data_IF_217847689464
#
_entry.id   IF_217847689464
#
_cell.length_a   1.000
_cell.length_b   1.000
_cell.length_c   1.000
_cell.angle_alpha   90.00
_cell.angle_beta   90.00
_cell.angle_gamma   90.00
#
_symmetry.space_group_name_H-M   'P 1'
#
loop_
_entity.id
_entity.type
_entity.pdbx_description
1 polymer ?
#
# COMPACT_ATOMS: atom_id res chain seq x y z
N UNK A 1 7.97 -2.75 -19.01
CA UNK A 1 6.70 -4.04 -19.34
C UNK A 1 5.55 -2.78 -18.40
N UNK A 2 4.91 -1.97 -19.17
CA UNK A 2 3.67 -1.82 -18.00
C UNK A 2 2.49 -3.14 -17.66
N UNK A 3 2.23 -2.52 -15.85
CA UNK A 3 1.82 -3.48 -15.54
C UNK A 3 0.57 -3.59 -15.37
N UNK A 4 0.12 -3.17 -16.30
CA UNK A 4 -1.78 -2.32 -16.72
C UNK A 4 -2.52 -3.61 -16.65
N UNK A 5 -3.08 -3.45 -16.02
CA UNK A 5 -4.21 -4.59 -15.64
C UNK A 5 -4.09 -5.74 -15.36
N UNK A 6 -2.53 -6.24 -14.61
CA UNK A 6 -2.37 -7.30 -13.59
C UNK A 6 -1.88 -6.72 -12.48
N UNK A 7 -2.05 -7.80 -11.49
CA UNK A 7 -1.76 -7.82 -10.14
C UNK A 7 -0.86 -8.54 -9.28
N UNK A 8 0.08 -8.02 -8.27
CA UNK A 8 0.98 -9.16 -7.93
C UNK A 8 0.38 -8.89 -6.58
N UNK A 9 1.30 -10.23 -6.05
CA UNK A 9 0.86 -10.54 -4.59
C UNK A 9 2.57 -10.03 -3.81
N UNK A 10 1.69 -9.28 -3.00
CA UNK A 10 2.89 -8.79 -1.93
C UNK A 10 2.23 -9.22 -0.90
N UNK A 11 3.17 -9.62 0.91
CA UNK A 11 2.94 -8.86 2.08
C UNK A 11 3.51 -7.36 2.42
N UNK A 12 2.47 -7.30 3.71
CA UNK A 12 3.36 -5.59 4.17
C UNK A 12 4.96 -5.65 4.37
N UNK A 13 5.90 -6.77 5.07
CA UNK A 13 7.07 -6.45 4.82
C UNK A 13 7.84 -6.58 3.44
N UNK A 14 7.33 -7.12 2.44
CA UNK A 14 7.82 -7.21 0.87
C UNK A 14 7.28 -5.47 0.27
N UNK A 15 6.36 -4.90 0.59
CA UNK A 15 5.65 -3.74 0.71
C UNK A 15 6.31 -2.39 1.22
N UNK A 16 6.96 -2.79 2.34
CA UNK A 16 7.79 -1.58 3.67
C UNK A 16 8.94 -1.75 3.06
N UNK A 17 9.72 -2.69 2.55
CA UNK A 17 11.02 -3.09 2.04
C UNK A 17 11.04 -2.50 0.65
N UNK A 18 10.09 -2.33 -0.12
CA UNK A 18 10.05 -1.52 -1.39
C UNK A 18 10.28 -0.42 -1.09
N UNK A 19 9.24 0.22 -0.09
CA UNK A 19 9.63 1.96 0.39
C UNK A 19 10.58 2.27 0.84
N UNK A 20 11.28 1.45 1.33
CA UNK A 20 12.33 1.99 2.44
C UNK A 20 13.71 1.22 1.40
N UNK A 21 13.29 1.33 0.05
CA UNK A 21 14.69 0.72 -0.67
C UNK A 21 15.81 -0.08 -0.32
N UNK A 22 15.27 -1.33 0.11
CA UNK A 22 16.10 -2.72 0.38
C UNK A 22 15.72 -3.15 -0.46
N UNK A 23 14.13 -3.27 -1.37
CA UNK A 23 14.21 -4.12 -2.19
C UNK A 23 14.29 -3.12 -3.37
N UNK A 24 14.91 -3.11 -4.66
CA UNK A 24 15.33 -2.43 -5.88
C UNK A 24 14.93 -2.98 -6.87
N UNK A 25 14.53 -4.34 -6.86
CA UNK A 25 13.92 -4.42 -8.15
C UNK A 25 12.52 -5.50 -8.14
N UNK A 26 12.17 -5.74 -9.35
CA UNK A 26 10.52 -6.38 -9.59
C UNK A 26 11.22 -7.73 -9.77
N UNK A 27 12.40 -8.44 -9.87
CA UNK A 27 13.08 -9.58 -9.90
C UNK A 27 13.73 -9.81 -8.28
N UNK A 28 13.01 -9.62 -7.18
CA UNK A 28 13.65 -9.77 -6.03
C UNK A 28 13.07 -11.39 -5.51
N UNK A 29 13.75 -11.93 -4.45
CA UNK A 29 13.62 -13.12 -4.55
C UNK A 29 12.41 -13.15 -3.50
N UNK A 30 11.49 -12.05 -2.58
CA UNK A 30 10.75 -11.72 -1.72
C UNK A 30 9.84 -11.66 -2.55
N UNK A 31 9.67 -11.02 -3.72
CA UNK A 31 8.82 -10.67 -4.28
C UNK A 31 8.00 -12.03 -5.43
N UNK A 32 9.55 -12.43 -5.85
CA UNK A 32 9.11 -13.91 -6.70
C UNK A 32 8.43 -14.91 -6.24
N UNK A 33 9.20 -15.05 -4.55
CA UNK A 33 8.25 -15.74 -4.19
C UNK A 33 6.62 -16.25 -3.48
N UNK A 34 6.49 -14.60 -3.92
CA UNK A 34 4.54 -14.46 -3.84
C UNK A 34 3.96 -14.21 -5.21
N UNK A 35 4.84 -14.63 -6.34
CA UNK A 35 4.19 -14.83 -7.21
C UNK A 35 5.11 -15.36 -8.74
N UNK A 36 4.97 -16.77 -7.77
CA UNK A 36 5.38 -18.19 -8.31
C UNK A 36 5.21 -18.17 -10.44
N UNK A 37 3.96 -18.05 -10.47
CA UNK A 37 3.67 -18.05 -11.88
C UNK A 37 3.53 -17.16 -12.89
N UNK A 38 4.38 -15.59 -12.36
CA UNK A 38 4.56 -14.18 -13.12
C UNK A 38 5.97 -14.39 -13.55
N UNK A 39 5.99 -13.67 -14.51
CA UNK A 39 7.33 -13.31 -15.05
C UNK A 39 8.04 -12.22 -14.54
N UNK A 40 8.64 -12.55 -13.79
CA UNK A 40 9.33 -10.77 -13.55
C UNK A 40 10.64 -10.20 -13.60
N UNK A 41 10.19 -8.99 -14.14
CA UNK A 41 11.76 -8.23 -15.40
C UNK A 41 12.46 -8.28 -14.21
N UNK A 42 14.03 -8.18 -14.50
CA UNK A 42 15.31 -7.24 -14.30
C UNK A 42 14.68 -6.14 -14.60
N UNK A 43 14.22 -5.47 -13.97
CA UNK A 43 14.14 -4.09 -13.82
C UNK A 43 13.95 -3.49 -12.39
N UNK A 44 14.41 -2.30 -12.58
CA UNK A 44 14.81 -1.38 -10.68
C UNK A 44 13.35 -0.92 -10.51
N UNK A 45 13.30 -1.02 -9.35
CA UNK A 45 12.11 0.02 -8.69
C UNK A 45 12.16 1.47 -8.14
N UNK A 46 11.07 2.00 -8.60
CA UNK A 46 10.87 3.31 -8.37
C UNK A 46 10.10 3.86 -7.50
N UNK A 47 10.29 4.13 -6.28
CA UNK A 47 9.12 4.42 -5.39
C UNK A 47 8.61 5.82 -5.88
N UNK A 48 7.76 5.98 -6.18
CA UNK A 48 6.63 7.44 -6.14
C UNK A 48 6.06 7.66 -4.57
N UNK A 49 6.30 8.90 -4.31
CA UNK A 49 5.35 8.99 -3.04
C UNK A 49 4.96 10.67 -3.20
N UNK A 50 4.26 10.74 -1.92
CA UNK A 50 3.52 12.37 -2.04
C UNK A 50 4.65 13.16 -1.46
N UNK A 51 4.91 14.37 -2.22
CA UNK A 51 6.31 15.23 -1.86
C UNK A 51 5.34 16.46 -0.99
N UNK A 52 4.06 16.68 -0.80
CA UNK A 52 3.16 17.16 0.08
C UNK A 52 2.41 16.92 0.98
N UNK A 53 2.22 17.32 2.73
CA UNK A 53 1.49 16.92 3.70
C UNK A 53 0.26 15.97 3.46
N UNK A 54 -0.18 15.23 3.34
CA UNK A 54 -1.15 14.00 2.92
C UNK A 54 -1.78 12.96 3.92
N UNK A 55 -2.88 13.66 4.07
CA UNK A 55 -3.50 12.13 4.34
C UNK A 55 -4.03 10.55 4.36
N UNK A 56 -3.25 10.25 2.82
CA UNK A 56 -3.03 9.29 2.10
C UNK A 56 -1.82 8.55 2.64
N UNK A 57 -0.89 9.84 2.89
CA UNK A 57 0.69 9.33 3.19
C UNK A 57 0.56 8.66 4.66
N UNK A 58 -0.27 9.15 5.11
CA UNK A 58 -0.57 8.96 7.05
C UNK A 58 -1.11 7.23 6.87
N UNK A 59 -1.86 7.60 6.45
CA UNK A 59 -2.95 6.19 6.40
C UNK A 59 -1.71 4.90 5.55
N UNK A 60 -1.35 5.18 4.54
CA UNK A 60 -0.57 4.12 3.86
C UNK A 60 0.85 3.78 5.28
N UNK A 61 1.36 4.82 5.53
CA UNK A 61 2.25 4.92 6.64
C UNK A 61 2.05 3.71 7.95
N UNK A 62 0.51 4.57 8.51
CA UNK A 62 0.01 3.59 9.72
C UNK A 62 0.08 1.85 9.09
N UNK A 63 -0.43 1.39 7.90
CA UNK A 63 -0.90 0.21 7.86
C UNK A 63 0.95 -0.79 7.66
N UNK A 64 1.96 -0.10 7.02
CA UNK A 64 3.36 -0.33 7.20
C UNK A 64 4.01 -0.30 8.29
N UNK A 65 3.17 0.74 9.12
CA UNK A 65 3.94 0.74 10.38
C UNK A 65 3.39 -0.63 11.27
N UNK A 66 1.72 -0.56 11.22
CA UNK A 66 1.23 -1.91 11.62
C UNK A 66 1.67 -3.28 11.78
N UNK A 67 2.16 -3.51 9.98
CA UNK A 67 1.53 -4.81 9.55
C UNK A 67 3.02 -5.43 9.05
N UNK A 68 4.19 -4.29 9.07
CA UNK A 68 5.79 -5.11 8.47
C UNK A 68 6.45 -5.00 9.40
N UNK A 69 6.17 -4.77 10.88
CA UNK A 69 6.75 -4.95 12.14
C UNK A 69 8.23 -4.24 11.64
N UNK A 70 9.67 -4.72 12.49
CA UNK A 70 10.84 -4.49 11.86
C UNK A 70 11.27 -4.20 11.16
N UNK A 71 10.70 -4.05 9.86
CA UNK A 71 10.98 -3.85 8.14
C UNK A 71 10.35 -2.66 8.12
N UNK A 72 9.92 -1.76 8.67
CA UNK A 72 9.48 -0.32 8.41
C UNK A 72 9.96 0.89 10.08
N UNK A 73 11.31 1.17 10.45
CA UNK A 73 11.47 1.62 11.19
C UNK A 73 11.20 3.47 11.25
N UNK A 74 10.20 3.96 10.66
CA UNK A 74 10.33 5.15 10.50
C UNK A 74 8.40 5.33 11.39
N UNK A 75 8.70 6.74 11.77
CA UNK A 75 7.64 7.20 12.55
C UNK A 75 6.16 7.39 11.72
N UNK A 76 5.12 7.62 12.21
CA UNK A 76 4.03 8.07 11.67
C UNK A 76 3.83 9.31 11.52
N UNK A 77 3.90 9.93 10.01
CA UNK A 77 3.80 11.12 10.03
C UNK A 77 2.54 11.29 8.80
N UNK A 78 1.99 12.51 8.32
CA UNK A 78 1.50 13.12 6.84
C UNK A 78 2.80 13.60 6.11
N UNK A 79 3.74 13.37 6.42
CA UNK A 79 5.25 13.81 5.11
C UNK A 79 5.58 12.23 5.19
N UNK A 80 6.45 12.05 3.97
CA UNK A 80 7.43 11.22 3.23
C UNK A 80 8.37 11.16 4.69
N UNK A 81 8.85 10.09 4.97
CA UNK A 81 10.08 9.80 5.69
C UNK A 81 11.27 9.66 5.39
N UNK A 82 11.71 9.32 4.37
CA UNK A 82 12.88 8.58 3.50
C UNK A 82 13.03 9.90 2.86
N UNK A 83 14.35 9.25 1.93
CA UNK A 83 14.63 10.11 0.65
C UNK A 83 14.59 8.80 -0.55
N UNK A 84 13.59 7.62 0.00
CA UNK A 84 13.65 6.70 -1.42
C UNK A 84 12.47 7.24 -2.28
N UNK A 85 13.48 7.58 -3.27
CA UNK A 85 12.38 7.24 -4.62
C UNK A 85 12.06 8.59 -5.15
N UNK A 86 11.08 9.10 -6.14
CA UNK A 86 10.48 10.34 -5.91
C UNK A 86 9.32 11.26 -5.57
N UNK A 87 9.53 12.26 -5.35
CA UNK A 87 8.19 12.87 -4.53
C UNK A 87 7.54 13.46 -5.77
N UNK A 88 6.13 13.57 -5.70
CA UNK A 88 5.14 13.99 -6.53
C UNK A 88 4.25 14.60 -6.00
N UNK A 89 3.92 15.77 -6.14
CA UNK A 89 2.50 16.82 -5.62
C UNK A 89 1.24 16.03 -6.26
N UNK A 90 0.42 15.60 -5.17
CA UNK A 90 -1.22 15.75 -4.84
C UNK A 90 -1.16 14.26 -5.50
N UNK A 91 -2.35 13.70 -5.21
CA UNK A 91 -2.24 11.88 -5.74
C UNK A 91 -2.08 11.73 -7.32
N UNK A 92 -3.31 13.23 -8.36
CA UNK A 92 -2.65 13.08 -9.63
C UNK A 92 -0.97 12.99 -10.29
N UNK A 93 -0.34 13.66 -8.98
CA UNK A 93 1.13 13.78 -9.62
C UNK A 93 1.42 12.42 -9.67
N UNK A 94 0.97 11.62 -8.05
CA UNK A 94 1.81 10.39 -7.90
C UNK A 94 1.32 9.64 -9.26
N UNK A 95 -0.22 9.52 -9.74
CA UNK A 95 -0.63 8.70 -10.66
C UNK A 95 0.13 9.34 -11.91
N UNK A 96 0.16 10.44 -12.42
CA UNK A 96 1.06 10.64 -13.33
C UNK A 96 2.33 9.95 -13.42
N UNK A 97 3.30 10.12 -12.88
CA UNK A 97 4.79 10.10 -12.80
C UNK A 97 4.80 8.27 -12.27
N UNK A 98 3.62 7.65 -12.21
CA UNK A 98 3.63 6.02 -11.99
C UNK A 98 3.39 5.86 -13.69
N UNK A 99 2.94 6.51 -14.27
CA UNK A 99 2.03 6.09 -15.68
C UNK A 99 3.31 6.36 -16.47
N UNK A 100 4.07 7.63 -16.69
CA UNK A 100 4.57 8.15 -17.05
C UNK A 100 6.81 7.21 -17.25
N UNK A 101 6.43 6.09 -16.62
CA UNK A 101 8.04 5.16 -16.32
C UNK A 101 7.64 3.94 -16.28
N UNK A 102 8.64 2.79 -16.65
CA UNK A 102 8.50 1.29 -16.13
C UNK A 102 8.81 1.33 -15.13
N UNK A 103 8.27 0.42 -14.20
CA UNK A 103 8.77 -0.39 -12.80
C UNK A 103 8.99 0.66 -11.80
N UNK A 104 7.87 1.50 -12.00
CA UNK A 104 7.64 2.16 -10.93
C UNK A 104 6.58 1.82 -10.22
N UNK A 105 6.46 2.46 -8.39
CA UNK A 105 5.28 1.89 -7.94
C UNK A 105 4.77 2.80 -6.46
N UNK A 106 3.75 3.16 -6.51
CA UNK A 106 3.34 4.38 -5.66
C UNK A 106 1.99 3.67 -4.80
N UNK A 107 1.29 4.55 -3.94
CA UNK A 107 0.41 4.46 -3.47
C UNK A 107 -0.98 5.71 -3.96
N UNK A 108 -2.20 5.26 -3.98
CA UNK A 108 -3.30 6.26 -3.98
C UNK A 108 -4.86 5.31 -3.70
N UNK A 109 -5.76 6.77 -3.57
CA UNK A 109 -6.97 5.58 -3.34
C UNK A 109 -6.83 5.16 -4.82
N UNK A 110 -7.95 3.99 -4.01
CA UNK A 110 -8.51 2.51 -5.25
C UNK A 110 -9.57 3.47 -6.41
N UNK A 111 -9.90 4.66 -6.40
CA UNK A 111 -10.36 5.30 -7.76
C UNK A 111 -9.60 6.01 -8.44
N UNK A 112 -8.25 5.90 -8.10
CA UNK A 112 -7.50 6.36 -8.65
C UNK A 112 -6.79 5.81 -9.25
N UNK A 113 -6.81 4.39 -9.12
CA UNK A 113 -5.90 2.86 -9.77
C UNK A 113 -6.04 3.02 -11.37
N UNK A 114 -7.39 3.20 -12.25
CA UNK A 114 -7.63 3.10 -12.82
C UNK A 114 -7.16 1.34 -13.52
N UNK A 115 -6.87 2.24 -14.79
CA UNK A 115 -6.04 0.65 -15.63
C UNK A 115 -4.41 0.14 -15.02
N UNK A 116 -4.12 0.88 -14.32
CA UNK A 116 -2.93 0.59 -13.37
C UNK A 116 -2.19 -0.86 -12.86
N UNK A 117 -1.24 -1.34 -12.94
CA UNK A 117 -0.94 -2.66 -12.34
C UNK A 117 -1.04 -2.71 -11.02
N UNK A 118 -1.52 -3.24 -10.15
CA UNK A 118 -1.78 -3.03 -8.74
C UNK A 118 -1.46 -4.59 -7.47
N UNK A 119 -1.64 -3.94 -6.47
CA UNK A 119 -1.00 -5.25 -5.38
C UNK A 119 -2.43 -5.96 -4.86
N UNK A 120 -2.18 -7.11 -4.81
CA UNK A 120 -3.21 -7.87 -3.82
C UNK A 120 -2.12 -8.36 -2.68
N UNK A 121 -2.30 -7.64 -1.53
CA UNK A 121 -2.29 -7.42 -0.37
C UNK A 121 -2.44 -8.92 0.45
N UNK A 122 -1.49 -9.57 1.31
CA UNK A 122 -1.35 -10.99 1.88
C UNK A 122 -2.05 -10.38 3.20
N UNK A 123 -3.17 -11.22 4.08
CA UNK A 123 -4.18 -10.81 4.87
C UNK A 123 -4.34 -12.47 5.25
N UNK A 124 -3.92 -12.28 6.59
CA UNK A 124 -3.81 -14.22 7.05
C UNK A 124 -3.00 -14.75 5.61
N UNK A 125 -3.56 -15.92 5.14
CA UNK A 125 -2.67 -16.89 4.32
C UNK A 125 -3.67 -16.34 2.90
N UNK A 126 -4.22 -15.57 3.01
CA UNK A 126 -5.16 -15.72 1.56
C UNK A 126 -3.85 -13.95 0.64
N UNK A 127 -3.99 -13.90 -0.46
CA UNK A 127 -4.31 -12.09 -1.05
C UNK A 127 -5.12 -11.66 -1.68
N UNK A 128 -5.92 -10.88 -1.15
CA UNK A 128 -6.87 -9.59 -1.30
C UNK A 128 -6.54 -8.38 -2.13
N UNK A 129 -7.24 -8.40 -3.56
CA UNK A 129 -6.99 -7.64 -4.20
C UNK A 129 -7.89 -6.17 -3.70
N UNK A 130 -7.61 -4.94 -4.52
CA UNK A 130 -8.11 -3.70 -3.53
C UNK A 130 -9.52 -4.00 -4.37
N UNK A 131 -10.84 -4.03 -3.71
CA UNK A 131 -12.42 -3.73 -3.85
C UNK A 131 -12.56 -2.68 -2.63
N UNK A 132 -14.38 -2.25 -3.28
CA UNK A 132 -15.09 -0.95 -2.52
C UNK A 132 -15.15 -2.39 -1.54
N UNK A 133 -15.63 -3.89 -1.48
CA UNK A 133 -16.13 -4.53 -0.88
C UNK A 133 -15.31 -4.91 0.02
N UNK A 134 -13.93 -5.44 0.00
CA UNK A 134 -12.80 -5.59 0.60
C UNK A 134 -12.55 -4.28 1.32
N UNK A 135 -12.64 -2.99 1.29
CA UNK A 135 -12.57 -2.02 1.91
C UNK A 135 -13.29 -2.13 3.04
N UNK A 136 -14.70 -1.72 2.50
CA UNK A 136 -15.99 -2.37 3.27
C UNK A 136 -15.89 -3.39 4.68
N UNK A 137 -15.22 -4.42 4.30
CA UNK A 137 -15.01 -5.50 5.20
C UNK A 137 -13.83 -4.80 6.36
N UNK A 138 -12.83 -4.38 5.94
CA UNK A 138 -12.18 -3.77 7.01
C UNK A 138 -12.19 -3.05 8.26
N UNK A 139 -13.51 -2.10 7.70
CA UNK A 139 -14.09 -0.98 8.37
C UNK A 139 -15.77 -1.78 9.37
N UNK A 140 -15.50 -2.90 8.75
CA UNK A 140 -16.69 -3.86 9.67
C UNK A 140 -15.84 -5.04 10.59
N UNK A 141 -15.09 -5.00 10.45
CA UNK A 141 -13.58 -5.66 11.32
C UNK A 141 -12.98 -4.82 12.01
N UNK A 142 -12.80 -3.58 12.09
CA UNK A 142 -12.32 -2.72 12.97
C UNK A 142 -12.93 -2.43 14.10
N UNK A 143 -12.40 -2.31 15.62
CA UNK A 143 -13.33 -1.95 16.64
C UNK A 143 -13.37 -0.31 16.62
N UNK A 144 -14.73 0.19 16.87
CA UNK A 144 -14.98 1.28 17.21
C UNK A 144 -14.32 2.18 18.05
N UNK A 145 -13.79 3.50 18.07
CA UNK A 145 -13.04 3.94 19.19
C UNK A 145 -14.15 4.78 20.10
N UNK A 146 -13.91 3.76 21.16
CA UNK A 146 -14.82 4.12 22.30
C UNK A 146 -14.54 5.33 23.28
N UNK A 147 -13.42 5.96 22.84
CA UNK A 147 -13.55 7.23 23.39
C UNK A 147 -13.82 8.56 22.64
N UNK A 148 -14.29 8.20 21.41
CA UNK A 148 -15.06 9.54 20.36
C UNK A 148 -16.27 9.64 21.07
N UNK A 149 -16.25 10.79 21.83
CA UNK A 149 -17.52 11.58 23.06
C UNK A 149 -18.67 12.42 21.75
N UNK A 150 -20.01 12.18 21.03
CA UNK A 150 -20.95 12.94 20.65
C UNK A 150 -21.92 11.93 19.71
N UNK A 151 -23.13 12.39 20.16
CA UNK A 151 -24.15 11.72 19.62
C UNK A 151 -24.24 10.73 18.26
N UNK A 152 -23.24 11.49 17.15
CA UNK A 152 -23.05 11.07 15.69
C UNK A 152 -21.73 11.00 15.48
N UNK A 153 -20.94 9.99 16.43
CA UNK A 153 -19.20 10.39 16.01
C UNK A 153 -19.04 8.32 16.16
N UNK A 154 -19.10 8.25 14.71
CA UNK A 154 -17.97 7.17 14.44
C UNK A 154 -17.03 6.79 14.01
N UNK A 155 -16.01 6.72 15.09
CA UNK A 155 -14.25 6.73 14.79
C UNK A 155 -14.30 5.18 14.86
N UNK A 156 -13.64 4.25 14.02
CA UNK A 156 -12.99 3.28 13.64
C UNK A 156 -11.66 3.38 13.96
N UNK A 157 -10.93 2.46 14.92
CA UNK A 157 -9.62 2.52 14.70
C UNK A 157 -9.09 0.91 13.56
N UNK A 158 -8.84 1.21 12.21
CA UNK A 158 -8.71 0.70 11.36
C UNK A 158 -7.52 -0.73 11.95
N UNK A 159 -8.32 -1.85 11.67
CA UNK A 159 -7.20 -3.03 12.09
C UNK A 159 -6.70 -3.62 10.82
N UNK A 160 -4.98 -2.69 10.89
CA UNK A 160 -4.56 -3.14 9.94
C UNK A 160 -3.67 -4.81 9.76
N UNK A 161 -3.99 -5.15 10.76
CA UNK A 161 -3.70 -6.63 11.16
C UNK A 161 -4.30 -7.37 10.86
N UNK A 162 -5.11 -7.12 10.66
CA UNK A 162 -6.76 -8.14 10.36
C UNK A 162 -6.28 -9.30 9.55
N UNK A 163 -7.01 -10.47 10.21
CA UNK A 163 -6.60 -11.82 9.56
C UNK A 163 -8.37 -11.84 8.92
N UNK A 164 -9.23 -10.89 9.03
CA UNK A 164 -10.52 -11.08 8.18
C UNK A 164 -10.37 -11.52 7.04
N UNK A 165 -10.87 -12.40 6.42
CA UNK A 165 -10.84 -13.35 4.95
C UNK A 165 -11.47 -11.60 3.93
N UNK A 166 -10.29 -11.43 3.09
CA UNK A 166 -10.94 -10.59 2.21
C UNK A 166 -10.73 -9.42 2.62
N UNK A 167 -10.61 -8.76 3.55
CA UNK A 167 -10.58 -7.40 3.80
C UNK A 167 -9.48 -6.34 3.57
N UNK A 168 -8.86 -5.64 2.55
CA UNK A 168 -8.30 -5.21 2.27
C UNK A 168 -7.52 -4.07 3.13
N UNK A 169 -6.63 -4.24 4.06
CA UNK A 169 -6.29 -3.79 5.09
C UNK A 169 -5.31 -1.98 4.65
N UNK A 170 -4.91 -1.52 3.65
CA UNK A 170 -4.54 -0.72 3.35
C UNK A 170 -5.56 0.25 2.57
N UNK A 171 -6.71 1.39 3.88
CA UNK A 171 -8.11 1.94 3.55
C UNK A 171 -7.21 3.55 3.58
N UNK A 172 -7.02 4.11 2.04
CA UNK A 172 -6.80 5.38 2.28
C UNK A 172 -7.97 6.32 1.43
#
# INVERSE_FOLDING_TARGET
MSGKGKTLNMDAETIAKIFDGKITKWNDDAIKKQNPKVDLPDLDITVVHRSDKSGTTKNFLSYVKDAAGDAWSYDLGENWPNEVGQGAKGTSGVISTVQQADGTIGYADASQAGDLGTVAVKVGDDYVPFSAEAAAKVVDASPLDDSAKGDNRVVVKLDHNTTEKGAYPIVL
#
